data_IF_468830278491
#
_entry.id   IF_468830278491
#
_cell.length_a   1.000
_cell.length_b   1.000
_cell.length_c   1.000
_cell.angle_alpha   90.00
_cell.angle_beta   90.00
_cell.angle_gamma   90.00
#
_symmetry.space_group_name_H-M   'P 1'
#
loop_
_entity.id
_entity.type
_entity.pdbx_description
1 polymer ?
#
# COMPACT_ATOMS: atom_id res chain seq x y z
N UNK A 1 -2.59 -27.61 9.73
CA UNK A 1 -2.40 -26.41 10.36
C UNK A 1 -1.24 -25.81 9.47
N UNK A 2 -0.37 -26.68 9.16
CA UNK A 2 0.76 -25.76 8.30
C UNK A 2 0.53 -25.49 6.76
N UNK A 3 -0.49 -26.12 6.45
CA UNK A 3 -0.97 -25.70 4.51
C UNK A 3 -1.46 -24.59 4.86
N UNK A 4 -2.26 -24.05 5.67
CA UNK A 4 -2.76 -22.82 6.27
C UNK A 4 -2.09 -21.77 6.36
N UNK A 5 -1.18 -21.64 6.80
CA UNK A 5 0.15 -20.68 6.81
C UNK A 5 0.90 -20.97 5.63
N UNK A 6 0.73 -21.70 4.37
CA UNK A 6 1.33 -21.23 3.19
C UNK A 6 0.47 -20.57 2.10
N UNK A 7 -0.46 -20.84 2.44
CA UNK A 7 -2.12 -20.27 2.03
C UNK A 7 -1.61 -18.85 2.43
N UNK A 8 -1.68 -18.18 3.79
CA UNK A 8 -1.64 -17.02 4.42
C UNK A 8 -1.05 -15.98 3.75
N UNK A 9 0.99 -16.95 3.11
CA UNK A 9 2.00 -16.09 2.66
C UNK A 9 1.45 -16.04 1.19
N UNK A 10 0.90 -17.07 0.24
CA UNK A 10 0.30 -16.57 -0.77
C UNK A 10 -0.85 -15.40 -0.86
N UNK A 11 -1.70 -15.30 -0.14
CA UNK A 11 -2.27 -13.89 0.09
C UNK A 11 -1.77 -12.73 0.22
N UNK A 12 -0.91 -12.74 0.96
CA UNK A 12 -0.02 -11.59 1.39
C UNK A 12 1.01 -11.16 0.31
N UNK A 13 1.28 -11.98 -0.47
CA UNK A 13 2.04 -11.94 -1.91
C UNK A 13 0.63 -11.30 -3.11
N UNK A 14 -0.30 -11.85 -3.57
CA UNK A 14 -1.36 -11.59 -3.99
C UNK A 14 -1.59 -10.87 -3.83
N UNK A 15 -1.48 -9.82 -2.36
CA UNK A 15 -2.19 -8.50 -1.85
C UNK A 15 -1.46 -7.25 -2.55
N UNK A 16 -0.21 -7.79 -3.55
CA UNK A 16 0.21 -6.64 -4.29
C UNK A 16 -0.86 -6.51 -5.28
N UNK A 17 -1.41 -7.19 -6.09
CA UNK A 17 -1.91 -7.06 -6.91
C UNK A 17 -3.47 -6.48 -6.95
N UNK A 18 -4.20 -6.96 -5.92
CA UNK A 18 -5.36 -6.71 -5.77
C UNK A 18 -5.84 -5.60 -4.25
N UNK A 19 -4.61 -4.37 -4.32
CA UNK A 19 -4.70 -3.39 -3.25
C UNK A 19 -4.47 -3.42 -2.14
N UNK A 20 -4.35 -4.73 -1.70
CA UNK A 20 -4.31 -5.24 0.05
C UNK A 20 -5.41 -6.02 0.43
N UNK A 21 -6.40 -6.40 -0.47
CA UNK A 21 -7.73 -7.09 0.03
C UNK A 21 -7.38 -8.42 0.57
N UNK A 22 -6.40 -9.28 -0.28
CA UNK A 22 -5.68 -10.22 0.26
C UNK A 22 -4.78 -10.49 1.17
N UNK A 23 -4.06 -9.70 1.80
CA UNK A 23 -3.64 -9.52 2.99
C UNK A 23 -4.17 -8.92 4.04
N UNK A 24 -5.93 -8.60 3.87
CA UNK A 24 -6.66 -8.27 5.31
C UNK A 24 -7.31 -9.53 5.39
N UNK A 25 -7.43 -10.35 4.54
CA UNK A 25 -7.98 -11.83 4.73
C UNK A 25 -7.36 -12.45 5.56
N UNK A 26 -5.98 -12.57 4.51
CA UNK A 26 -4.70 -13.00 5.30
C UNK A 26 -4.11 -12.43 6.88
N UNK A 27 -4.47 -11.42 7.42
CA UNK A 27 -4.35 -11.30 8.51
C UNK A 27 -5.20 -11.61 10.12
N UNK A 28 -6.70 -11.48 9.21
CA UNK A 28 -8.10 -12.46 9.74
C UNK A 28 -7.89 -13.55 10.15
N UNK A 29 -7.25 -14.70 8.88
CA UNK A 29 -6.73 -15.91 9.36
C UNK A 29 -5.81 -16.03 10.41
N UNK A 30 -4.73 -15.52 10.82
CA UNK A 30 -3.62 -15.41 11.44
C UNK A 30 -3.96 -15.20 12.66
N UNK A 31 -4.83 -13.93 12.66
CA UNK A 31 -5.53 -14.03 14.02
C UNK A 31 -6.37 -14.74 14.76
N UNK A 32 -7.01 -14.90 13.59
CA UNK A 32 -7.88 -16.44 14.21
C UNK A 32 -7.37 -17.59 14.88
N UNK A 33 -6.28 -18.22 13.69
CA UNK A 33 -5.46 -19.36 14.11
C UNK A 33 -4.74 -19.04 14.93
N UNK A 34 -4.31 -18.07 15.56
CA UNK A 34 -2.61 -18.23 16.36
C UNK A 34 -3.06 -18.73 17.75
N UNK A 35 -4.08 -19.02 18.41
CA UNK A 35 -4.02 -19.29 19.61
C UNK A 35 -4.26 -20.94 19.54
N UNK A 36 -5.05 -21.96 18.62
CA UNK A 36 -5.05 -23.06 18.10
C UNK A 36 -3.52 -23.62 17.74
N UNK A 37 -2.83 -22.79 17.47
CA UNK A 37 -2.16 -23.26 16.87
C UNK A 37 -0.47 -23.70 17.70
N UNK A 38 0.52 -25.00 17.11
CA UNK A 38 1.67 -25.01 18.15
C UNK A 38 2.61 -23.81 18.33
N UNK A 39 3.02 -23.54 18.87
CA UNK A 39 4.23 -22.81 19.00
C UNK A 39 5.19 -22.03 17.79
N UNK A 40 5.56 -23.39 16.91
CA UNK A 40 6.20 -22.95 15.71
C UNK A 40 5.53 -22.15 14.69
N UNK A 41 4.56 -22.52 14.61
CA UNK A 41 3.29 -22.04 13.76
C UNK A 41 2.96 -20.70 14.10
N UNK A 42 2.18 -20.65 15.55
CA UNK A 42 2.13 -19.69 15.93
C UNK A 42 2.76 -17.95 15.70
N UNK A 43 4.62 -18.56 15.60
CA UNK A 43 4.93 -17.31 15.57
C UNK A 43 5.18 -17.03 14.30
N UNK A 44 4.46 -17.92 13.34
CA UNK A 44 4.98 -17.30 11.61
C UNK A 44 3.57 -16.34 11.66
N UNK A 45 2.35 -16.89 12.18
CA UNK A 45 0.89 -15.88 12.75
C UNK A 45 1.43 -14.59 12.71
N UNK A 46 2.17 -14.80 13.91
CA UNK A 46 2.34 -13.46 14.39
C UNK A 46 3.27 -12.33 13.55
N UNK A 47 4.25 -13.23 12.96
CA UNK A 47 5.32 -12.43 11.81
C UNK A 47 4.07 -11.77 10.72
N UNK A 48 3.08 -12.62 10.05
CA UNK A 48 2.39 -12.48 9.26
C UNK A 48 1.29 -10.94 9.69
N UNK A 49 0.89 -10.92 10.86
CA UNK A 49 0.25 -10.38 10.93
C UNK A 49 1.20 -8.91 11.78
N UNK A 50 2.81 -8.93 11.55
CA UNK A 50 3.40 -7.66 11.78
C UNK A 50 3.62 -7.75 9.98
N UNK A 51 3.68 -8.13 9.44
CA UNK A 51 4.29 -7.69 7.86
C UNK A 51 2.27 -7.37 7.61
N UNK A 52 1.48 -7.66 7.70
CA UNK A 52 0.78 -6.87 7.86
C UNK A 52 -0.03 -5.35 8.16
N UNK A 53 0.26 -4.97 8.85
CA UNK A 53 0.56 -3.59 9.51
C UNK A 53 1.27 -2.75 8.98
N UNK A 54 2.60 -3.24 9.20
CA UNK A 54 4.04 -2.40 8.20
C UNK A 54 3.38 -1.94 6.74
N UNK A 55 2.68 -3.13 5.82
CA UNK A 55 2.41 -2.83 4.80
C UNK A 55 1.10 -2.22 4.94
N UNK A 56 0.41 -2.28 5.85
CA UNK A 56 -1.07 -0.95 6.05
C UNK A 56 -0.26 0.06 5.92
N UNK A 57 0.57 0.48 7.33
CA UNK A 57 1.02 1.36 7.57
C UNK A 57 1.56 2.08 6.36
N UNK A 58 2.35 1.70 5.13
CA UNK A 58 2.85 2.23 4.33
C UNK A 58 1.78 2.25 3.20
N UNK A 59 0.56 1.82 2.60
CA UNK A 59 -0.32 1.90 1.96
C UNK A 59 -1.47 3.51 2.35
N UNK A 60 -1.17 3.36 3.93
CA UNK A 60 -1.72 4.45 4.54
C UNK A 60 -1.23 5.78 4.09
N UNK A 61 0.13 5.80 3.69
CA UNK A 61 0.72 7.04 3.81
C UNK A 61 1.02 7.16 2.48
N UNK A 62 0.96 6.19 1.39
CA UNK A 62 0.62 6.54 0.08
C UNK A 62 -0.93 7.31 -0.05
N UNK A 63 -1.62 6.59 0.43
CA UNK A 63 -3.22 6.94 0.53
C UNK A 63 -3.25 8.62 0.83
N UNK A 64 -2.54 9.13 2.02
CA UNK A 64 -2.82 10.45 2.42
C UNK A 64 -2.16 11.63 1.68
N UNK A 65 -0.93 11.09 0.84
CA UNK A 65 0.16 11.85 0.36
C UNK A 65 -0.67 12.30 -0.95
N UNK A 66 -1.47 10.81 -2.11
CA UNK A 66 -2.38 10.96 -2.76
C UNK A 66 -3.65 11.71 -3.03
N UNK A 67 -3.97 11.65 -1.36
CA UNK A 67 -5.22 12.38 -1.14
C UNK A 67 -4.63 13.85 -0.99
N UNK A 68 -3.08 14.20 -0.71
CA UNK A 68 -2.92 15.82 -0.59
C UNK A 68 -2.69 16.24 -2.20
N UNK A 69 -2.33 15.63 -3.25
CA UNK A 69 -2.17 15.75 -4.94
C UNK A 69 -3.77 15.96 -4.87
N UNK A 70 -4.70 15.20 -4.82
CA UNK A 70 -6.13 15.51 -5.36
C UNK A 70 -6.39 16.85 -4.71
N UNK A 71 -6.70 17.14 -3.62
CA UNK A 71 -6.59 18.55 -2.98
C UNK A 71 -6.17 19.83 -3.55
N UNK A 72 -4.77 19.61 -4.09
CA UNK A 72 -4.21 20.38 -4.77
C UNK A 72 -4.08 20.56 -5.80
N UNK A 73 -4.24 19.52 -6.98
CA UNK A 73 -5.08 19.84 -8.83
C UNK A 73 -6.61 20.16 -8.70
N UNK A 74 -7.34 19.96 -7.71
CA UNK A 74 -8.48 20.65 -7.45
C UNK A 74 -8.75 21.78 -6.69
N UNK A 75 -8.06 22.14 -6.17
CA UNK A 75 -7.83 23.72 -5.97
C UNK A 75 -7.52 24.45 -7.10
N UNK A 76 -6.68 24.05 -8.27
CA UNK A 76 -5.90 24.99 -8.79
C UNK A 76 -7.02 24.87 -10.14
N UNK A 77 -7.73 23.45 -10.81
CA UNK A 77 -8.83 23.34 -11.67
C UNK A 77 -10.27 24.72 -11.30
N UNK A 78 -10.53 24.49 -9.99
CA UNK A 78 -11.63 25.26 -9.40
C UNK A 78 -10.97 26.92 -9.61
N UNK A 79 -9.98 27.24 -9.51
CA UNK A 79 -9.24 29.01 -9.56
C UNK A 79 -9.48 28.98 -10.87
N UNK A 80 -8.98 28.07 -11.85
CA UNK A 80 -9.48 27.92 -13.56
C UNK A 80 -10.48 28.24 -13.94
N UNK A 81 -11.40 28.12 -13.19
CA UNK A 81 -12.84 28.05 -13.21
C UNK A 81 -13.67 29.23 -13.48
N UNK A 82 -13.14 29.69 -12.31
CA UNK A 82 -13.63 31.48 -11.99
C UNK A 82 -13.65 32.44 -12.58
N UNK A 83 -12.86 32.01 -13.85
CA UNK A 83 -13.01 33.50 -14.66
C UNK A 83 -14.52 33.77 -15.35
N UNK A 84 -15.09 34.80 -15.17
CA UNK A 84 -16.00 35.19 -15.64
C UNK A 84 -16.35 35.26 -16.90
N UNK A 85 -16.51 34.69 -17.83
CA UNK A 85 -16.53 35.16 -19.14
C UNK A 85 -17.13 33.62 -20.11
N UNK A 86 -18.08 34.11 -21.27
CA UNK A 86 -18.80 32.77 -22.12
C UNK A 86 -17.63 32.77 -22.96
N UNK A 87 -16.44 33.07 -22.91
CA UNK A 87 -15.69 32.47 -23.77
C UNK A 87 -14.61 31.12 -24.27
N UNK A 88 -15.45 30.41 -23.90
CA UNK A 88 -15.09 28.93 -23.54
C UNK A 88 -14.56 28.05 -24.73
N UNK A 89 -15.01 28.27 -25.85
CA UNK A 89 -15.10 27.69 -27.25
C UNK A 89 -13.89 27.84 -28.35
N UNK A 90 -13.26 29.33 -28.23
CA UNK A 90 -12.03 29.75 -29.41
C UNK A 90 -10.93 29.76 -28.48
N UNK A 91 -10.62 29.74 -27.25
CA UNK A 91 -9.23 30.31 -26.57
C UNK A 91 -8.56 29.21 -25.10
N UNK A 92 -9.34 28.04 -25.45
CA UNK A 92 -8.66 26.89 -24.57
C UNK A 92 -7.12 26.21 -25.19
N UNK A 93 -5.95 27.70 -25.39
CA UNK A 93 -4.62 27.39 -25.18
C UNK A 93 -4.57 26.88 -24.11
N UNK A 94 -4.62 25.34 -23.44
CA UNK A 94 -4.16 25.03 -22.79
C UNK A 94 -2.61 25.46 -22.26
N UNK A 95 -2.32 26.33 -21.53
CA UNK A 95 -1.11 27.07 -21.27
C UNK A 95 -0.23 26.02 -20.03
N UNK A 96 0.28 25.04 -21.13
CA UNK A 96 0.74 23.45 -20.24
C UNK A 96 1.86 24.59 -19.69
N UNK A 97 2.46 25.79 -19.48
CA UNK A 97 3.52 26.44 -18.87
C UNK A 97 3.13 26.99 -17.44
N UNK A 98 1.94 27.14 -17.25
CA UNK A 98 1.50 27.41 -16.13
C UNK A 98 0.51 26.22 -15.09
N UNK A 99 1.14 25.31 -15.32
CA UNK A 99 0.79 24.02 -14.38
C UNK A 99 2.34 24.28 -13.43
N UNK A 100 1.90 25.11 -12.86
CA UNK A 100 2.87 25.67 -11.72
C UNK A 100 3.19 23.97 -10.32
N UNK A 101 4.26 23.86 -11.55
CA UNK A 101 4.77 22.15 -10.67
C UNK A 101 5.59 22.56 -9.74
N UNK A 102 4.61 22.78 -7.99
CA UNK A 102 4.70 23.32 -7.11
C UNK A 102 5.90 22.28 -6.55
N UNK A 103 6.82 22.88 -6.22
CA UNK A 103 7.78 21.48 -5.17
C UNK A 103 6.91 20.96 -4.19
N UNK A 104 5.96 21.40 -3.72
CA UNK A 104 5.13 20.65 -2.84
C UNK A 104 4.59 19.39 -3.59
N UNK A 105 4.06 19.41 -4.91
CA UNK A 105 3.17 18.59 -5.49
C UNK A 105 4.04 17.71 -6.21
N UNK A 106 5.62 18.24 -6.67
CA UNK A 106 6.63 16.65 -6.54
C UNK A 106 6.82 16.12 -5.19
N UNK A 107 7.19 16.94 -4.15
CA UNK A 107 7.36 15.86 -3.13
C UNK A 107 6.21 15.11 -2.65
N UNK A 108 4.84 15.37 -2.71
CA UNK A 108 3.67 14.53 -2.46
C UNK A 108 3.51 13.47 -3.51
N UNK A 109 3.70 13.90 -5.09
CA UNK A 109 4.15 12.48 -5.89
C UNK A 109 5.14 11.37 -5.59
N UNK A 110 6.45 12.24 -5.50
CA UNK A 110 7.59 11.72 -5.05
C UNK A 110 7.30 10.86 -3.54
N UNK A 111 6.81 11.18 -2.60
CA UNK A 111 6.37 10.08 -1.49
C UNK A 111 5.33 9.19 -1.66
N UNK A 112 3.93 9.47 -2.41
CA UNK A 112 3.13 8.40 -2.99
C UNK A 112 3.81 7.76 -3.49
N UNK A 113 4.93 7.73 -4.78
CA UNK A 113 5.91 6.39 -4.92
C UNK A 113 6.68 5.80 -4.38
N UNK A 114 7.39 6.49 -3.41
CA UNK A 114 8.28 6.08 -2.63
C UNK A 114 7.40 4.95 -1.56
N UNK A 115 6.57 5.24 -1.21
CA UNK A 115 5.68 4.97 -0.33
C UNK A 115 5.01 3.41 -0.70
N UNK A 116 4.34 3.39 -2.44
CA UNK A 116 3.93 2.47 -2.80
C UNK A 116 4.93 1.69 -3.40
N UNK A 117 6.31 1.83 -3.38
CA UNK A 117 7.27 1.16 -3.84
C UNK A 117 7.93 0.24 -2.75
N UNK A 118 8.16 0.96 -1.82
CA UNK A 118 8.57 0.05 -0.27
C UNK A 118 7.64 -1.05 -0.08
N UNK A 119 5.77 -0.61 -0.07
CA UNK A 119 5.29 -1.55 0.32
C UNK A 119 4.89 -2.56 -0.60
N UNK A 120 4.96 -2.01 -1.96
CA UNK A 120 4.73 -3.22 -2.42
C UNK A 120 6.55 -4.26 -2.34
N UNK A 121 7.99 -3.86 -2.39
CA UNK A 121 8.85 -4.55 -1.86
C UNK A 121 8.48 -5.11 -0.67
N UNK A 122 8.15 -4.81 0.20
CA UNK A 122 8.11 -5.31 1.58
C UNK A 122 7.11 -6.42 1.60
N UNK A 123 5.85 -6.20 0.75
CA UNK A 123 4.88 -7.92 0.69
C UNK A 123 5.57 -8.75 -0.21
N UNK A 124 6.36 -8.48 -0.95
CA UNK A 124 7.42 -9.48 -1.89
C UNK A 124 8.71 -10.38 -0.62
N UNK A 125 9.32 -9.11 -0.26
CA UNK A 125 10.41 -9.69 0.44
C UNK A 125 10.10 -10.53 1.66
N UNK A 126 8.80 -9.78 2.51
CA UNK A 126 8.75 -10.21 4.01
C UNK A 126 7.79 -11.36 3.80
N UNK A 127 7.16 -11.95 2.84
CA UNK A 127 6.68 -12.94 3.17
C UNK A 127 6.96 -14.07 2.16
N UNK A 128 8.13 -13.91 1.74
CA UNK A 128 9.18 -14.84 0.77
C UNK A 128 10.12 -15.48 2.39
N UNK A 129 10.64 -14.78 2.57
CA UNK A 129 11.75 -14.85 3.86
C UNK A 129 10.81 -16.00 4.51
N UNK A 130 9.74 -15.64 5.31
CA UNK A 130 8.90 -15.75 6.02
C UNK A 130 7.93 -17.41 5.81
N UNK A 131 8.14 -17.83 4.09
CA UNK A 131 7.91 -18.79 3.45
C UNK A 131 8.84 -19.82 3.57
N UNK A 132 10.34 -19.22 3.11
CA UNK A 132 11.60 -19.96 3.18
C UNK A 132 12.20 -20.84 4.39
N UNK A 133 11.50 -19.94 5.43
CA UNK A 133 11.83 -20.17 7.11
C UNK A 133 10.85 -21.80 7.42
N UNK A 134 9.59 -21.15 7.09
CA UNK A 134 8.81 -22.45 7.30
C UNK A 134 8.58 -24.04 6.30
N UNK A 135 9.40 -23.55 5.08
CA UNK A 135 9.78 -24.68 4.31
C UNK A 135 11.06 -25.19 5.22
N UNK A 136 11.99 -24.57 5.83
CA UNK A 136 13.48 -25.24 6.67
C UNK A 136 12.70 -25.37 7.75
N UNK A 137 11.18 -26.02 8.29
CA UNK A 137 10.95 -26.42 9.50
C UNK A 137 11.42 -25.08 10.66
N UNK A 138 11.74 -24.30 10.37
CA UNK A 138 12.47 -22.84 11.29
C UNK A 138 11.06 -22.15 12.43
N UNK A 139 11.15 -22.21 12.61
CA UNK A 139 10.09 -20.72 13.72
C UNK A 139 10.68 -20.01 13.87
N UNK A 140 10.00 -18.58 13.91
CA UNK A 140 10.56 -16.85 13.61
C UNK A 140 11.07 -16.39 15.06
N UNK A 141 12.18 -17.09 15.31
CA UNK A 141 12.73 -16.55 16.57
C UNK A 141 12.55 -15.50 17.29
N UNK A 142 11.63 -15.79 18.56
CA UNK A 142 11.77 -15.35 19.82
C UNK A 142 11.91 -16.08 20.76
#
# INVERSE_FOLDING_TARGET
MRNLAFINYGLLFASVFFAGVPALIAAIIAYSQQDEAPQTIRSHYKFQIRVFWVAFCLALAAGVSFLGVMIRVTSEVFQFTQVPGWDLHDNVKLDLSNVTVDGTLIVLLASCALFSALGGLWLVLAPALGFVRLASERGMGH
#
